data_IF_165459540075
#
_entry.id   IF_165459540075
#
_cell.length_a   1.000
_cell.length_b   1.000
_cell.length_c   1.000
_cell.angle_alpha   90.00
_cell.angle_beta   90.00
_cell.angle_gamma   90.00
#
_symmetry.space_group_name_H-M   'P 1'
#
loop_
_entity.id
_entity.type
_entity.pdbx_description
1 polymer ?
#
# COMPACT_ATOMS: atom_id res chain seq x y z
N UNK A 1 8.47 -5.53 -7.53
CA UNK A 1 7.30 -3.81 -7.65
C UNK A 1 6.58 -3.96 -6.92
N UNK A 2 5.45 -4.94 -6.81
CA UNK A 2 4.19 -5.18 -5.65
C UNK A 2 4.67 -5.88 -4.39
N UNK A 3 5.75 -6.74 -3.74
CA UNK A 3 6.06 -7.45 -3.19
C UNK A 3 7.25 -6.58 -2.18
N UNK A 4 8.03 -5.85 -2.95
CA UNK A 4 9.18 -5.04 -2.81
C UNK A 4 7.92 -3.52 -1.90
N UNK A 5 7.32 -3.26 -2.15
CA UNK A 5 6.35 -2.05 -2.01
C UNK A 5 6.11 -2.89 -0.68
N UNK A 6 5.21 -3.71 -0.68
CA UNK A 6 5.25 -4.35 0.85
C UNK A 6 5.58 -4.48 1.80
N UNK A 7 7.06 -4.66 1.24
CA UNK A 7 8.35 -4.61 1.89
C UNK A 7 8.92 -3.84 2.65
N UNK A 8 8.99 -2.74 2.00
CA UNK A 8 9.18 -1.05 2.25
C UNK A 8 7.60 -0.50 3.34
N UNK A 9 6.67 -0.92 2.58
CA UNK A 9 5.58 -0.23 3.91
C UNK A 9 5.38 -0.68 4.88
N UNK A 10 5.48 -2.62 5.11
CA UNK A 10 5.41 -2.54 6.66
C UNK A 10 6.94 -3.46 7.01
N UNK A 11 8.10 -2.49 6.75
CA UNK A 11 9.61 -2.59 7.62
C UNK A 11 9.88 -4.35 7.59
N UNK A 12 9.84 -5.01 6.86
CA UNK A 12 10.00 -6.31 6.90
C UNK A 12 8.71 -7.27 7.16
N UNK A 13 7.80 -7.13 5.99
CA UNK A 13 6.97 -7.82 5.48
C UNK A 13 6.66 -9.15 6.16
N UNK A 14 5.71 -9.75 7.12
CA UNK A 14 5.27 -11.41 7.14
C UNK A 14 3.92 -11.49 7.10
N UNK A 15 3.88 -12.71 6.95
CA UNK A 15 2.55 -13.37 6.10
C UNK A 15 1.10 -12.71 7.21
N UNK A 16 1.37 -12.82 8.97
CA UNK A 16 0.71 -12.44 9.61
C UNK A 16 0.18 -11.00 9.44
N UNK A 17 1.40 -9.66 8.39
CA UNK A 17 0.90 -8.59 8.06
C UNK A 17 0.02 -8.89 7.37
N UNK A 18 -0.18 -9.29 6.35
CA UNK A 18 -1.14 -9.68 5.02
C UNK A 18 -2.27 -10.37 5.57
N UNK A 19 -2.37 -10.82 6.54
CA UNK A 19 -3.45 -11.16 7.29
C UNK A 19 -4.33 -10.28 8.40
N UNK A 20 -3.45 -9.73 8.78
CA UNK A 20 -4.27 -9.01 9.59
C UNK A 20 -4.26 -7.38 9.42
N UNK A 21 -3.65 -6.65 8.28
CA UNK A 21 -3.66 -5.74 7.47
C UNK A 21 -4.49 -5.58 6.15
N UNK A 22 -4.84 -6.81 5.95
CA UNK A 22 -5.62 -7.11 4.51
C UNK A 22 -5.88 -5.44 3.92
N UNK A 23 -6.75 -4.84 4.36
CA UNK A 23 -7.29 -3.37 3.76
C UNK A 23 -5.70 -2.49 3.34
N UNK A 24 -4.68 -2.33 4.11
CA UNK A 24 -3.71 -1.94 3.10
C UNK A 24 -3.09 -2.22 2.67
N UNK A 25 -2.86 -3.76 2.55
CA UNK A 25 -2.75 -5.02 1.24
C UNK A 25 -3.17 -4.04 0.01
N UNK A 26 -4.53 -4.32 0.17
CA UNK A 26 -5.98 -3.92 -0.90
C UNK A 26 -5.92 -2.52 -1.92
N UNK A 27 -5.03 -1.50 -1.16
CA UNK A 27 -4.97 -0.29 -1.19
C UNK A 27 -3.49 -0.43 -1.53
N UNK A 28 -2.29 -0.54 -1.34
CA UNK A 28 -0.93 -0.94 -2.30
C UNK A 28 -1.64 -1.42 -3.51
N UNK A 29 -2.59 -2.55 -3.86
CA UNK A 29 -2.42 -3.24 -5.19
C UNK A 29 -3.29 -2.42 -5.99
N UNK A 30 -3.99 -1.57 -5.58
CA UNK A 30 -4.93 -0.45 -6.36
C UNK A 30 -4.19 0.60 -6.75
N UNK A 31 -3.00 1.28 -6.07
CA UNK A 31 -2.14 1.22 -6.42
C UNK A 31 -1.37 1.01 -7.88
N UNK A 32 -1.20 -0.05 -7.66
CA UNK A 32 -0.38 -0.81 -8.82
C UNK A 32 -1.14 -1.19 -9.70
N UNK A 33 -2.30 -1.91 -9.49
CA UNK A 33 -3.12 -2.52 -10.69
C UNK A 33 -5.08 -2.16 -10.27
N UNK A 34 -5.42 -1.62 -11.50
CA UNK A 34 -6.87 -1.24 -11.36
C UNK A 34 -7.31 -1.86 -12.27
N UNK A 35 -8.24 -2.40 -12.05
CA UNK A 35 -9.21 -3.35 -13.82
C UNK A 35 -8.45 -4.10 -14.38
N UNK A 36 -7.63 -4.97 -14.32
CA UNK A 36 -6.81 -5.23 -14.97
C UNK A 36 -5.55 -4.63 -15.48
N UNK A 37 -5.41 -3.25 -15.51
CA UNK A 37 -4.04 -2.78 -16.24
C UNK A 37 -3.52 -1.83 -15.00
N UNK A 38 -1.67 -2.00 -15.46
CA UNK A 38 -1.15 -1.38 -14.57
C UNK A 38 -0.87 0.07 -14.70
N UNK A 39 -1.43 0.53 -13.03
CA UNK A 39 -1.37 2.13 -13.21
C UNK A 39 0.34 2.49 -12.75
N UNK A 40 1.16 2.14 -11.74
CA UNK A 40 2.08 2.76 -11.39
C UNK A 40 3.15 1.52 -11.13
N UNK A 41 4.09 2.06 -11.62
CA UNK A 41 5.41 0.83 -11.12
C UNK A 41 6.81 1.53 -10.51
N UNK A 42 6.45 2.99 -10.26
CA UNK A 42 7.44 2.95 -9.67
C UNK A 42 7.41 3.48 -8.01
N UNK A 43 7.51 2.57 -7.33
CA UNK A 43 8.27 2.23 -6.04
C UNK A 43 8.24 3.42 -5.27
N UNK A 44 9.04 4.47 -5.30
CA UNK A 44 8.71 5.94 -4.49
C UNK A 44 7.09 6.78 -4.68
N UNK A 45 6.98 6.85 -5.96
CA UNK A 45 5.72 7.26 -6.20
C UNK A 45 4.21 6.75 -5.11
N UNK A 46 4.12 5.00 -5.56
CA UNK A 46 3.44 4.59 -4.17
C UNK A 46 3.63 4.41 -2.97
N UNK A 47 4.56 4.97 -2.88
CA UNK A 47 4.91 4.90 -1.37
C UNK A 47 4.44 6.13 -0.66
N UNK A 48 4.57 7.14 -1.61
CA UNK A 48 4.12 8.51 -1.11
C UNK A 48 2.49 8.64 -0.88
N UNK A 49 2.01 8.05 -2.17
CA UNK A 49 0.57 7.71 -1.75
C UNK A 49 -0.45 7.57 -0.80
N UNK A 50 0.69 6.42 -0.63
CA UNK A 50 -0.15 5.31 0.53
C UNK A 50 0.64 6.24 1.92
N UNK A 51 1.54 6.63 2.19
CA UNK A 51 1.87 7.79 2.99
C UNK A 51 0.72 8.85 3.23
N UNK A 52 0.00 9.59 1.87
CA UNK A 52 -0.61 10.78 2.39
C UNK A 52 -2.13 9.71 2.76
N UNK A 53 -2.54 9.02 1.93
CA UNK A 53 -3.60 8.38 2.66
C UNK A 53 -3.87 7.80 3.82
N UNK A 54 -2.79 7.15 4.87
CA UNK A 54 -2.57 6.74 5.88
C UNK A 54 -3.05 8.15 6.65
N UNK A 55 -1.99 9.36 6.23
CA UNK A 55 -2.78 10.75 6.72
C UNK A 55 -3.90 11.28 6.98
N UNK A 56 -4.25 11.41 5.93
CA UNK A 56 -6.07 11.30 5.54
C UNK A 56 -7.10 10.37 6.54
N UNK A 57 -6.57 9.50 6.63
CA UNK A 57 -7.34 8.35 7.19
C UNK A 57 -7.00 8.33 9.03
N UNK A 58 -5.89 9.20 9.36
CA UNK A 58 -5.94 9.78 10.91
C UNK A 58 -6.66 10.93 11.32
N UNK A 59 -6.79 11.72 10.27
CA UNK A 59 -7.22 12.71 10.09
C UNK A 59 -8.62 12.61 10.46
N UNK A 60 -9.40 11.96 10.06
CA UNK A 60 -10.62 11.37 9.86
C UNK A 60 -11.29 10.46 11.03
N UNK A 61 -10.51 9.90 11.96
CA UNK A 61 -10.62 9.48 13.12
C UNK A 61 -10.62 10.18 14.42
N UNK A 62 -10.10 12.00 13.95
CA UNK A 62 -10.19 12.78 15.37
C UNK A 62 -11.07 13.45 15.30
#
# INVERSE_FOLDING_TARGET
VFVETLDKCFENVCELDLIFHFDKVHYILNEIVMGGMVLETNMNEIYLRIQEQNKIEKQEVK
#
